data_IF_035646560737
#
_entry.id   IF_035646560737
#
_cell.length_a   1.000
_cell.length_b   1.000
_cell.length_c   1.000
_cell.angle_alpha   90.00
_cell.angle_beta   90.00
_cell.angle_gamma   90.00
#
_symmetry.space_group_name_H-M   'P 1'
#
loop_
_entity.id
_entity.type
_entity.pdbx_description
1 polymer ?
#
# COMPACT_ATOMS: atom_id res chain seq x y z
N UNK A 1 -47.19 -21.95 20.02
CA UNK A 1 -45.91 -22.74 20.28
C UNK A 1 -45.56 -22.53 18.52
N UNK A 2 -45.11 -21.41 18.61
CA UNK A 2 -43.36 -22.04 18.31
C UNK A 2 -42.76 -22.13 16.83
N UNK A 3 -42.08 -20.55 15.97
CA UNK A 3 -41.15 -20.21 16.74
C UNK A 3 -40.62 -19.94 15.30
N UNK A 4 -40.32 -18.30 15.19
CA UNK A 4 -39.47 -17.60 13.95
C UNK A 4 -38.47 -18.11 13.57
N UNK A 5 -38.79 -18.48 12.11
CA UNK A 5 -37.55 -18.61 11.45
C UNK A 5 -37.22 -17.16 10.97
N UNK A 6 -36.78 -16.77 11.72
CA UNK A 6 -35.48 -15.69 11.31
C UNK A 6 -34.28 -16.03 10.17
N UNK A 7 -34.32 -15.88 8.73
CA UNK A 7 -33.50 -16.63 8.07
C UNK A 7 -32.45 -15.01 8.60
N UNK A 8 -31.57 -15.29 9.09
CA UNK A 8 -30.39 -14.57 8.98
C UNK A 8 -30.25 -14.65 7.78
N UNK A 9 -30.37 -13.77 7.02
CA UNK A 9 -29.22 -13.30 5.68
C UNK A 9 -27.82 -13.59 6.24
N UNK A 10 -26.72 -14.34 6.18
CA UNK A 10 -25.74 -14.46 6.44
C UNK A 10 -25.44 -13.92 4.86
N UNK A 11 -25.62 -12.78 5.10
CA UNK A 11 -24.67 -11.54 4.01
C UNK A 11 -23.06 -11.90 4.82
N UNK A 12 -22.67 -12.97 4.00
CA UNK A 12 -21.15 -12.99 3.38
C UNK A 12 -21.16 -11.99 2.46
N UNK A 13 -20.94 -10.27 3.07
CA UNK A 13 -20.32 -9.56 1.87
C UNK A 13 -19.10 -9.95 0.95
N UNK A 14 -19.39 -10.23 -0.34
CA UNK A 14 -18.27 -10.53 -0.86
C UNK A 14 -17.18 -10.20 -0.74
N UNK A 15 -15.72 -10.25 0.12
CA UNK A 15 -14.56 -9.78 -0.02
C UNK A 15 -14.42 -9.69 -1.11
N UNK A 16 -14.97 -8.31 -2.15
CA UNK A 16 -14.06 -8.00 -3.16
C UNK A 16 -12.87 -7.86 -3.50
N UNK A 17 -12.19 -8.75 -4.10
CA UNK A 17 -10.86 -9.29 -4.19
C UNK A 17 -9.60 -7.86 -4.84
N UNK A 18 -8.93 -7.52 -4.03
CA UNK A 18 -8.45 -6.36 -4.45
C UNK A 18 -7.59 -6.47 -5.88
N UNK A 19 -7.95 -5.74 -7.05
CA UNK A 19 -7.49 -6.21 -8.69
C UNK A 19 -5.74 -5.83 -8.57
N UNK A 20 -4.82 -5.08 -7.66
CA UNK A 20 -3.85 -4.87 -7.77
C UNK A 20 -2.85 -5.78 -7.43
N UNK A 21 -1.78 -5.16 -7.26
CA UNK A 21 -0.50 -6.04 -6.54
C UNK A 21 -0.77 -6.22 -5.21
N UNK A 22 -0.21 -7.18 -4.69
CA UNK A 22 -0.59 -7.10 -2.89
C UNK A 22 0.62 -6.67 -2.44
N UNK A 23 0.56 -5.73 -1.91
CA UNK A 23 2.09 -5.63 -1.14
C UNK A 23 2.20 -6.28 -0.15
N UNK A 24 3.19 -6.36 0.73
CA UNK A 24 3.15 -6.78 1.99
C UNK A 24 3.37 -5.83 2.80
N UNK A 25 3.01 -6.44 3.89
CA UNK A 25 3.13 -5.59 5.19
C UNK A 25 4.34 -4.09 5.36
N UNK A 26 5.13 -5.33 4.81
CA UNK A 26 6.70 -3.65 4.98
C UNK A 26 6.31 -2.71 3.91
N UNK A 27 6.05 -3.26 2.78
CA UNK A 27 5.64 -2.20 1.18
C UNK A 27 4.74 -1.17 0.98
N UNK A 28 3.59 -1.93 2.37
CA UNK A 28 2.70 -0.92 2.31
C UNK A 28 3.00 -0.17 3.69
N UNK A 29 3.49 -0.27 4.36
CA UNK A 29 4.21 0.56 5.50
C UNK A 29 5.32 1.84 4.58
N UNK A 30 6.09 1.06 4.23
CA UNK A 30 7.26 2.49 3.89
C UNK A 30 6.50 3.13 2.47
N UNK A 31 5.70 2.65 1.56
CA UNK A 31 4.78 3.59 0.83
C UNK A 31 4.09 4.47 1.60
N UNK A 32 3.05 4.21 2.77
CA UNK A 32 1.91 4.64 3.16
C UNK A 32 2.97 6.54 3.94
N UNK A 33 4.14 5.70 4.23
CA UNK A 33 4.74 7.27 5.23
C UNK A 33 5.59 8.08 4.01
N UNK A 34 5.47 7.08 2.57
CA UNK A 34 6.10 8.35 1.59
C UNK A 34 5.00 9.26 1.23
N UNK A 35 3.66 9.04 0.97
CA UNK A 35 2.59 9.32 0.41
C UNK A 35 2.15 10.43 1.90
N UNK A 36 2.32 10.49 2.67
CA UNK A 36 2.43 11.32 4.13
C UNK A 36 3.21 12.63 3.68
N UNK A 37 4.10 11.78 3.25
CA UNK A 37 5.47 13.44 2.61
C UNK A 37 5.17 13.86 1.28
N UNK A 38 3.72 13.70 0.78
CA UNK A 38 3.52 14.40 -0.50
C UNK A 38 4.27 14.20 -1.51
N UNK A 39 5.00 13.21 -1.74
CA UNK A 39 6.23 13.02 -2.48
C UNK A 39 7.31 14.04 -2.68
N UNK A 40 7.65 14.18 -1.66
CA UNK A 40 8.80 14.89 -1.37
C UNK A 40 9.81 13.70 -0.96
N UNK A 41 11.40 14.04 -1.23
CA UNK A 41 12.31 12.78 -1.28
C UNK A 41 12.14 12.89 0.53
N UNK A 42 12.38 11.45 1.13
CA UNK A 42 12.67 10.97 1.95
C UNK A 42 14.30 10.21 2.29
N UNK A 43 14.56 10.29 2.90
CA UNK A 43 16.14 9.77 3.66
C UNK A 43 15.31 8.66 3.94
N UNK A 44 15.45 7.32 3.37
CA UNK A 44 15.04 5.99 3.49
C UNK A 44 16.04 4.87 5.03
N UNK A 45 17.20 5.55 5.26
CA UNK A 45 17.32 5.92 6.84
C UNK A 45 15.90 5.85 8.28
N UNK A 46 15.34 7.19 7.92
CA UNK A 46 14.10 7.28 8.44
C UNK A 46 12.99 7.00 8.24
N UNK A 47 12.21 5.32 7.38
CA UNK A 47 11.60 5.33 7.09
C UNK A 47 11.76 3.72 7.86
N UNK A 48 11.20 3.41 8.87
CA UNK A 48 10.65 1.91 9.24
C UNK A 48 10.63 0.55 8.15
N UNK A 49 11.63 0.03 8.01
CA UNK A 49 11.84 -0.93 7.11
C UNK A 49 11.62 -0.84 5.70
N UNK A 50 12.19 0.21 5.51
CA UNK A 50 12.93 0.80 4.44
C UNK A 50 14.34 -0.07 3.87
N UNK A 51 14.02 -0.99 3.55
CA UNK A 51 15.55 -2.57 3.33
C UNK A 51 15.42 -2.13 2.12
N UNK A 52 16.49 -2.56 1.24
CA UNK A 52 17.14 -2.69 -0.25
C UNK A 52 15.79 -4.06 -0.80
N UNK A 53 15.42 -4.90 -0.14
CA UNK A 53 14.42 -5.92 -0.51
C UNK A 53 12.76 -5.13 -0.57
N UNK A 54 12.51 -3.92 -0.01
CA UNK A 54 11.23 -3.53 0.31
C UNK A 54 11.48 -2.62 -0.78
N UNK A 55 12.47 -1.36 -0.74
CA UNK A 55 12.99 -0.95 -1.67
C UNK A 55 12.81 -1.06 -3.35
N UNK A 56 13.28 -2.11 -3.20
CA UNK A 56 13.87 -2.55 -4.78
C UNK A 56 12.63 -3.57 -5.37
N UNK A 57 11.64 -3.45 -4.53
CA UNK A 57 10.23 -4.47 -4.75
C UNK A 57 9.55 -3.49 -5.14
N UNK A 58 9.32 -2.11 -4.44
CA UNK A 58 8.44 -1.22 -4.74
C UNK A 58 9.06 -0.21 -6.09
N UNK A 59 10.21 -0.24 -6.14
CA UNK A 59 10.73 0.22 -7.18
C UNK A 59 9.98 0.13 -8.52
N UNK A 60 10.63 -1.84 -8.46
CA UNK A 60 9.69 -2.63 -9.51
C UNK A 60 8.58 -2.72 -9.93
N UNK A 61 7.85 -2.55 -8.94
CA UNK A 61 6.10 -1.89 -9.08
C UNK A 61 6.08 -0.26 -9.91
N UNK A 62 6.85 0.38 -9.49
CA UNK A 62 7.00 1.49 -10.06
C UNK A 62 6.02 2.76 -9.46
N UNK A 63 6.06 2.37 -7.81
CA UNK A 63 5.41 2.91 -6.81
C UNK A 63 6.24 4.13 -6.29
N UNK A 64 8.07 3.50 -6.25
CA UNK A 64 8.60 4.06 -5.62
C UNK A 64 9.85 4.79 -6.59
N UNK A 65 10.44 6.16 -6.35
CA UNK A 65 11.36 6.66 -7.06
C UNK A 65 13.01 6.49 -6.43
N UNK A 66 14.35 6.35 -6.86
CA UNK A 66 15.28 6.74 -6.65
C UNK A 66 15.65 8.26 -7.04
N UNK A 67 16.78 8.51 -6.20
CA UNK A 67 17.79 9.72 -6.77
C UNK A 67 18.00 9.40 -8.18
N UNK A 68 18.04 10.28 -9.10
CA UNK A 68 18.26 10.67 -10.32
C UNK A 68 20.02 10.04 -10.49
N UNK A 69 20.04 8.50 -11.01
CA UNK A 69 21.34 8.34 -11.41
C UNK A 69 21.35 6.92 -10.69
N UNK A 70 20.76 6.60 -9.87
CA UNK A 70 20.98 5.70 -9.10
C UNK A 70 20.09 4.24 -9.36
N UNK A 71 20.86 3.15 -9.96
CA UNK A 71 20.27 1.72 -10.37
C UNK A 71 19.84 0.99 -9.17
N UNK A 72 20.78 0.69 -8.04
CA UNK A 72 20.70 0.02 -7.46
C UNK A 72 20.55 0.60 -5.81
N UNK A 73 19.44 0.06 -4.95
CA UNK A 73 18.97 1.24 -3.58
C UNK A 73 20.49 0.78 -2.25
N UNK A 74 20.57 2.06 -2.03
CA UNK A 74 21.34 1.52 -0.82
C UNK A 74 20.26 2.66 0.54
N UNK A 75 20.53 2.07 1.68
CA UNK A 75 20.05 2.85 2.88
C UNK A 75 20.38 4.16 3.21
N UNK A 76 21.13 4.76 2.41
CA UNK A 76 21.99 6.22 2.72
C UNK A 76 21.05 7.22 1.61
N UNK A 77 20.51 6.82 0.72
CA UNK A 77 19.78 7.63 -0.23
C UNK A 77 18.34 8.05 -0.02
N UNK A 78 18.24 9.13 -0.72
CA UNK A 78 16.64 9.41 -0.53
C UNK A 78 15.47 8.48 -1.73
N UNK A 79 14.13 8.28 -0.85
CA UNK A 79 13.39 8.14 -1.89
C UNK A 79 12.05 8.59 -2.26
N UNK A 80 11.24 8.55 -3.32
CA UNK A 80 10.29 9.44 -3.37
C UNK A 80 8.81 8.14 -3.54
N UNK A 81 7.62 8.12 -3.17
CA UNK A 81 6.56 7.69 -3.83
C UNK A 81 5.92 8.58 -5.51
N UNK A 82 5.84 8.04 -6.00
CA UNK A 82 5.56 8.24 -7.50
C UNK A 82 4.51 8.27 -7.29
N UNK A 83 3.78 8.96 -8.57
CA UNK A 83 2.25 9.25 -8.72
C UNK A 83 1.68 8.24 -8.80
N UNK A 84 1.53 7.23 -9.36
CA UNK A 84 1.75 5.82 -9.71
C UNK A 84 1.48 4.99 -8.20
N UNK A 85 2.34 5.27 -7.16
CA UNK A 85 2.23 4.77 -6.04
C UNK A 85 1.10 5.46 -5.10
N UNK A 86 0.77 6.25 -4.92
CA UNK A 86 -0.14 7.43 -4.52
C UNK A 86 -1.28 7.13 -5.24
N UNK A 87 -1.33 6.98 -6.18
CA UNK A 87 -2.31 6.43 -6.60
C UNK A 87 -3.19 5.15 -6.40
N UNK A 88 -2.53 4.43 -6.34
CA UNK A 88 -2.25 3.04 -5.69
C UNK A 88 -2.81 2.99 -4.48
N UNK A 89 -2.42 3.72 -3.62
CA UNK A 89 -2.87 3.60 -2.25
C UNK A 89 -3.89 3.95 -2.13
N UNK A 90 -4.32 5.68 -3.01
CA UNK A 90 -6.00 5.95 -2.56
C UNK A 90 -6.60 5.31 -3.28
N UNK A 91 -6.91 4.47 -4.33
CA UNK A 91 -7.67 3.46 -4.89
C UNK A 91 -7.48 2.21 -3.13
N UNK A 92 -6.38 2.12 -3.38
CA UNK A 92 -6.64 0.83 -2.06
C UNK A 92 -7.32 1.02 -0.74
N UNK A 93 -7.21 1.69 -0.46
CA UNK A 93 -7.79 2.61 0.80
C UNK A 93 -9.70 2.80 0.46
N UNK A 94 -10.07 3.20 -0.64
CA UNK A 94 -11.61 3.60 -1.49
C UNK A 94 -11.89 2.09 -1.77
N UNK A 95 -11.35 1.37 -2.23
CA UNK A 95 -11.58 -0.39 -2.08
C UNK A 95 -11.80 -0.64 -0.81
N UNK A 96 -11.01 -0.59 0.43
CA UNK A 96 -10.88 -1.64 1.73
C UNK A 96 -12.45 0.06 2.29
N UNK A 97 -12.16 0.86 2.02
CA UNK A 97 -13.40 1.64 2.63
C UNK A 97 -15.20 0.89 2.05
N UNK A 98 -14.79 0.87 0.77
CA UNK A 98 -16.22 0.19 0.23
C UNK A 98 -16.62 -0.98 0.22
N UNK A 99 -15.81 -2.17 0.53
CA UNK A 99 -15.95 -3.71 1.27
C UNK A 99 -15.37 -4.39 2.30
N UNK A 100 -14.98 -3.16 2.82
CA UNK A 100 -14.42 -4.01 4.80
C UNK A 100 -14.91 -3.72 5.60
N UNK A 101 -15.48 -1.72 5.11
CA UNK A 101 -16.58 -0.89 6.38
C UNK A 101 -18.13 -0.71 6.64
N UNK A 102 -18.40 -1.96 6.61
CA UNK A 102 -19.73 -1.94 6.93
C UNK A 102 -20.16 -2.81 8.52
#
# INVERSE_FOLDING_TARGET
MASQASHHDDLVEPSVPWPGPELNYRENHVLKKLIVAAGEMLPASTIAYAGPATVNALVKHGFVELEKGIQTFDRSQCIRATQDGIAFVQRYEAHRRQHFYL
#
